data_IF_086447334893
#
_entry.id   IF_086447334893
#
_cell.length_a   1.000
_cell.length_b   1.000
_cell.length_c   1.000
_cell.angle_alpha   90.00
_cell.angle_beta   90.00
_cell.angle_gamma   90.00
#
_symmetry.space_group_name_H-M   'P 1'
#
loop_
_entity.id
_entity.type
_entity.pdbx_description
1 polymer ?
#
# COMPACT_ATOMS: atom_id res chain seq x y z
N UNK A 1 -2.70 19.63 -28.08
CA UNK A 1 -1.87 18.81 -26.55
C UNK A 1 -2.91 17.82 -26.66
N UNK A 2 -2.01 16.57 -26.94
CA UNK A 2 -3.27 15.10 -27.25
C UNK A 2 -3.34 14.98 -25.86
N UNK A 3 -5.27 14.81 -25.52
CA UNK A 3 -5.74 14.92 -24.63
C UNK A 3 -5.43 13.40 -24.00
N UNK A 4 -4.83 12.58 -23.21
CA UNK A 4 -4.38 11.60 -22.99
C UNK A 4 -5.51 10.98 -22.03
N UNK A 5 -6.76 11.70 -21.43
CA UNK A 5 -7.92 10.94 -21.21
C UNK A 5 -8.55 10.37 -22.44
N UNK A 6 -8.69 11.21 -23.44
CA UNK A 6 -9.10 10.84 -24.53
C UNK A 6 -8.75 9.64 -25.99
N UNK A 7 -7.22 9.67 -25.42
CA UNK A 7 -6.50 8.32 -25.83
C UNK A 7 -6.57 7.47 -25.12
N UNK A 8 -6.71 7.38 -23.49
CA UNK A 8 -7.02 6.18 -23.07
C UNK A 8 -8.37 5.52 -23.20
N UNK A 9 -9.49 6.47 -23.14
CA UNK A 9 -10.93 6.17 -23.40
C UNK A 9 -11.27 5.46 -24.44
N UNK A 10 -10.39 5.46 -25.80
CA UNK A 10 -10.37 4.80 -26.87
C UNK A 10 -10.27 3.71 -27.14
N UNK A 11 -9.08 3.39 -25.62
CA UNK A 11 -8.92 1.80 -25.72
C UNK A 11 -7.57 1.39 -26.81
N UNK A 12 -6.83 2.68 -27.10
CA UNK A 12 -5.40 2.61 -28.46
C UNK A 12 -4.24 2.64 -27.72
N UNK A 13 -4.01 1.26 -27.28
CA UNK A 13 -2.28 1.04 -26.34
C UNK A 13 -1.57 2.09 -26.90
N UNK A 14 -1.20 1.98 -28.77
CA UNK A 14 -0.26 2.03 -29.28
C UNK A 14 -0.21 3.82 -29.29
N UNK A 15 -1.19 4.80 -29.11
CA UNK A 15 -1.15 6.18 -29.73
C UNK A 15 -1.28 6.73 -27.89
N UNK A 16 -1.50 5.79 -27.20
CA UNK A 16 -1.41 6.15 -25.70
C UNK A 16 -0.18 6.17 -24.99
N UNK A 17 0.88 4.88 -25.68
CA UNK A 17 2.10 4.74 -25.57
C UNK A 17 2.92 5.84 -25.74
N UNK A 18 2.64 6.20 -27.05
CA UNK A 18 3.40 7.60 -27.68
C UNK A 18 2.67 8.88 -27.40
N UNK A 19 2.10 8.94 -26.86
CA UNK A 19 1.82 10.33 -26.12
C UNK A 19 2.42 10.52 -24.81
N UNK A 20 2.46 8.53 -24.25
CA UNK A 20 3.15 9.34 -22.58
C UNK A 20 5.12 9.32 -23.17
N UNK A 21 5.41 8.85 -24.14
CA UNK A 21 6.33 8.88 -24.67
C UNK A 21 7.06 10.78 -24.69
N UNK A 22 6.16 11.35 -25.53
CA UNK A 22 6.43 12.69 -25.82
C UNK A 22 6.24 13.26 -24.42
N UNK A 23 5.43 13.06 -23.07
CA UNK A 23 4.98 13.57 -21.76
C UNK A 23 4.64 12.80 -20.81
N UNK A 24 5.28 12.12 -20.10
CA UNK A 24 4.87 10.85 -19.33
C UNK A 24 4.42 11.97 -18.02
N UNK A 25 4.58 13.16 -17.46
CA UNK A 25 4.00 14.40 -16.17
C UNK A 25 2.25 14.17 -16.96
N UNK A 26 1.76 13.91 -17.99
CA UNK A 26 0.03 13.98 -18.47
C UNK A 26 -0.05 12.66 -17.59
N UNK A 27 0.30 11.83 -17.56
CA UNK A 27 -0.07 10.44 -16.81
C UNK A 27 -0.71 10.82 -15.11
N UNK A 28 -0.03 11.73 -14.38
CA UNK A 28 -0.28 12.45 -13.38
C UNK A 28 -1.53 13.66 -13.33
N UNK A 29 -1.83 13.34 -15.01
CA UNK A 29 -2.68 14.77 -14.19
C UNK A 29 -4.19 13.64 -13.90
N UNK A 30 -4.96 14.36 -12.86
CA UNK A 30 -5.73 13.81 -12.08
C UNK A 30 -7.42 14.55 -12.36
N UNK A 31 -8.33 14.09 -12.12
CA UNK A 31 -9.68 14.40 -12.00
C UNK A 31 -10.64 13.53 -11.33
N UNK A 32 -10.86 13.93 -10.15
CA UNK A 32 -11.70 13.36 -9.41
C UNK A 32 -13.19 12.84 -9.62
N UNK A 33 -13.96 11.36 -8.99
CA UNK A 33 -15.06 11.13 -9.65
C UNK A 33 -14.84 9.79 -10.74
N UNK A 34 -15.85 9.79 -11.75
CA UNK A 34 -15.61 8.51 -12.58
C UNK A 34 -14.18 8.57 -13.51
N UNK A 35 -13.53 9.26 -13.59
CA UNK A 35 -12.44 9.71 -14.60
C UNK A 35 -11.43 9.22 -13.96
N UNK A 36 -10.79 9.68 -12.40
CA UNK A 36 -9.54 9.91 -11.99
C UNK A 36 -8.53 10.14 -12.99
N UNK A 37 -6.80 9.28 -13.09
CA UNK A 37 -6.14 9.78 -14.50
C UNK A 37 -6.20 8.57 -15.20
N UNK A 38 -5.54 9.27 -16.11
CA UNK A 38 -5.26 8.47 -17.34
C UNK A 38 -5.24 6.89 -17.23
N UNK A 39 -4.45 6.51 -16.55
CA UNK A 39 -3.82 5.18 -15.80
C UNK A 39 -5.25 4.53 -15.55
N UNK A 40 -6.03 5.21 -14.53
CA UNK A 40 -7.59 4.29 -14.22
C UNK A 40 -8.24 3.72 -15.23
N UNK A 41 -8.18 5.01 -16.18
CA UNK A 41 -9.17 4.69 -17.76
C UNK A 41 -8.16 3.51 -18.43
N UNK A 42 -7.06 3.50 -18.71
CA UNK A 42 -5.96 2.37 -19.11
C UNK A 42 -6.12 1.07 -18.69
N UNK A 43 -6.34 1.14 -17.39
CA UNK A 43 -6.22 -0.17 -16.42
C UNK A 43 -7.54 -0.59 -16.91
N UNK A 44 -9.48 -0.32 -16.91
CA UNK A 44 -10.63 -0.31 -17.03
C UNK A 44 -10.58 -0.65 -18.28
N UNK A 45 -9.58 -0.09 -19.46
CA UNK A 45 -9.75 -0.92 -20.45
C UNK A 45 -8.92 -2.32 -20.78
N UNK A 46 -8.09 -2.36 -20.05
CA UNK A 46 -7.77 -3.75 -19.77
C UNK A 46 -5.96 -3.94 -20.53
N UNK A 47 -5.72 -2.48 -20.78
CA UNK A 47 -4.59 -2.34 -21.62
C UNK A 47 -2.70 -1.77 -20.55
N UNK A 48 -3.15 -1.38 -19.42
CA UNK A 48 -2.46 -0.42 -18.57
C UNK A 48 -0.72 -1.10 -18.28
N UNK A 49 -0.96 -2.84 -18.10
CA UNK A 49 0.31 -3.40 -18.04
C UNK A 49 0.90 -3.60 -19.14
N UNK A 50 0.28 -3.73 -20.15
CA UNK A 50 1.04 -3.58 -21.71
C UNK A 50 1.69 -2.53 -21.82
N UNK A 51 0.96 -1.10 -21.81
CA UNK A 51 1.42 0.24 -21.86
C UNK A 51 2.58 0.63 -20.96
N UNK A 52 2.61 0.19 -19.61
CA UNK A 52 3.43 0.38 -18.31
C UNK A 52 4.46 -0.18 -19.23
N UNK A 53 4.73 -1.31 -19.17
CA UNK A 53 6.03 -2.07 -19.60
C UNK A 53 6.65 -1.12 -20.67
N UNK A 54 6.32 -1.25 -22.20
CA UNK A 54 6.68 -0.32 -23.43
C UNK A 54 7.52 1.42 -22.83
N UNK A 55 6.27 1.77 -21.76
CA UNK A 55 6.91 3.42 -21.14
C UNK A 55 8.24 3.26 -20.68
N UNK A 56 7.82 2.58 -19.91
CA UNK A 56 9.17 2.35 -18.86
C UNK A 56 10.37 1.68 -19.76
N UNK A 57 9.99 0.74 -20.49
CA UNK A 57 11.38 0.40 -21.73
C UNK A 57 11.67 1.40 -22.46
N UNK A 58 10.97 2.13 -22.87
CA UNK A 58 11.45 3.37 -23.39
C UNK A 58 12.19 4.20 -22.50
N UNK A 59 11.66 4.93 -21.74
CA UNK A 59 12.47 5.75 -20.74
C UNK A 59 13.30 5.31 -20.55
N UNK A 60 14.06 3.79 -20.12
CA UNK A 60 15.58 3.35 -19.98
C UNK A 60 16.77 3.36 -20.83
N UNK A 61 15.69 3.01 -22.31
CA UNK A 61 16.48 3.14 -23.51
C UNK A 61 16.56 4.15 -23.97
N UNK A 62 15.85 5.87 -23.53
CA UNK A 62 16.26 6.70 -24.21
C UNK A 62 17.03 7.50 -23.67
N UNK A 63 17.23 7.04 -21.71
CA UNK A 63 17.63 7.98 -20.94
C UNK A 63 19.32 6.98 -21.05
N UNK A 64 19.24 6.11 -21.52
CA UNK A 64 20.86 5.44 -21.80
C UNK A 64 21.74 5.67 -23.21
N UNK A 65 20.63 6.08 -24.08
CA UNK A 65 21.32 6.43 -25.53
C UNK A 65 21.92 8.45 -25.14
N UNK A 66 20.94 8.82 -24.74
CA UNK A 66 21.38 10.38 -24.41
C UNK A 66 22.63 11.06 -23.54
N UNK A 67 22.48 9.75 -22.37
CA UNK A 67 23.61 9.82 -21.43
C UNK A 67 24.81 9.14 -22.17
N UNK A 68 24.97 8.21 -22.95
CA UNK A 68 26.47 7.80 -23.83
C UNK A 68 26.77 9.15 -24.72
N UNK A 69 25.66 9.80 -25.49
CA UNK A 69 25.92 10.90 -26.34
C UNK A 69 26.20 12.79 -25.52
N UNK A 70 25.88 12.03 -23.96
CA UNK A 70 26.37 13.26 -23.65
C UNK A 70 27.68 13.90 -23.23
N UNK A 71 28.20 15.13 -23.35
CA UNK A 71 29.02 15.74 -23.58
C UNK A 71 29.75 16.01 -21.80
N UNK A 72 28.94 16.07 -21.11
CA UNK A 72 29.45 16.67 -19.51
C UNK A 72 28.70 15.95 -18.71
N UNK A 73 29.38 16.13 -17.61
CA UNK A 73 28.83 15.56 -16.25
C UNK A 73 27.29 15.93 -15.78
N UNK A 74 27.37 17.28 -16.44
CA UNK A 74 26.06 18.19 -15.70
C UNK A 74 24.67 17.76 -16.63
N UNK A 75 24.90 17.53 -18.11
CA UNK A 75 24.08 17.16 -18.40
C UNK A 75 23.66 15.22 -18.34
N UNK A 76 24.37 14.75 -18.08
CA UNK A 76 24.14 13.25 -17.55
C UNK A 76 23.35 13.40 -15.72
N UNK A 77 23.71 14.54 -15.32
CA UNK A 77 22.84 14.35 -14.12
C UNK A 77 21.68 15.05 -13.78
N UNK A 78 21.29 16.20 -15.25
CA UNK A 78 19.95 16.65 -15.98
C UNK A 78 19.09 15.26 -16.52
N UNK A 79 19.76 14.33 -17.40
CA UNK A 79 19.34 13.06 -17.61
C UNK A 79 18.30 12.49 -16.75
N UNK A 80 19.28 11.82 -15.60
CA UNK A 80 19.15 11.08 -14.39
C UNK A 80 18.15 11.39 -13.91
N UNK A 81 18.45 12.79 -13.53
CA UNK A 81 17.12 13.25 -12.98
C UNK A 81 15.62 13.66 -13.67
N UNK A 82 15.84 13.96 -14.86
CA UNK A 82 14.40 13.60 -15.34
C UNK A 82 14.16 12.55 -15.24
N UNK A 83 14.66 11.44 -15.67
CA UNK A 83 14.33 10.04 -15.95
C UNK A 83 13.57 9.37 -14.28
N UNK A 84 14.31 10.25 -13.55
CA UNK A 84 14.08 9.63 -11.61
C UNK A 84 12.16 10.48 -11.43
N UNK A 85 12.40 11.63 -11.97
CA UNK A 85 10.96 12.51 -12.41
C UNK A 85 9.79 11.54 -13.12
N UNK A 86 10.51 11.40 -14.23
CA UNK A 86 9.11 10.59 -14.90
C UNK A 86 8.95 9.47 -14.07
N UNK A 87 9.77 8.53 -13.58
CA UNK A 87 9.33 7.28 -12.81
C UNK A 87 8.33 7.54 -11.67
N UNK A 88 8.86 8.75 -11.43
CA UNK A 88 7.76 9.71 -9.92
C UNK A 88 6.14 9.83 -10.33
N UNK A 89 6.47 10.43 -11.71
CA UNK A 89 5.18 10.73 -11.83
C UNK A 89 4.14 9.43 -12.15
N UNK A 90 4.86 8.47 -12.78
CA UNK A 90 4.12 7.29 -13.27
C UNK A 90 3.80 6.38 -11.69
N UNK A 91 4.05 6.75 -10.89
CA UNK A 91 4.42 5.79 -9.77
C UNK A 91 2.72 7.03 -8.73
N UNK A 92 3.15 7.69 -8.47
CA UNK A 92 1.99 8.83 -8.11
C UNK A 92 0.78 8.43 -9.11
N UNK A 93 0.91 8.41 -10.51
CA UNK A 93 -0.66 8.22 -11.43
C UNK A 93 -0.85 6.50 -10.67
N UNK A 94 -0.01 5.76 -10.42
CA UNK A 94 -0.40 4.35 -9.96
C UNK A 94 -0.64 4.63 -9.24
N UNK A 95 -0.80 5.26 -7.73
CA UNK A 95 -1.24 5.43 -6.59
C UNK A 95 -2.45 6.20 -6.26
N UNK A 96 -2.41 7.18 -7.10
CA UNK A 96 -3.55 7.88 -6.74
C UNK A 96 -4.46 7.68 -6.82
N UNK A 97 -5.92 7.95 -5.90
CA UNK A 97 -7.19 7.10 -5.59
C UNK A 97 -7.86 7.99 -5.53
N UNK A 98 -7.93 9.22 -7.11
CA UNK A 98 -9.26 10.03 -7.15
C UNK A 98 -10.14 9.40 -8.33
N UNK A 99 -9.86 7.62 -8.52
CA UNK A 99 -11.35 7.25 -8.76
C UNK A 99 -12.20 6.77 -7.82
N UNK A 100 -13.48 7.26 -7.92
CA UNK A 100 -14.79 6.66 -6.76
C UNK A 100 -15.55 5.58 -7.52
N UNK A 101 -15.49 4.83 -6.81
CA UNK A 101 -16.39 3.56 -6.90
C UNK A 101 -17.28 3.05 -5.73
N UNK A 102 -17.99 2.66 -5.81
CA UNK A 102 -18.99 2.10 -4.39
C UNK A 102 -18.48 2.75 -2.99
N UNK A 103 -18.53 4.19 -3.11
CA UNK A 103 -17.87 4.85 -1.79
C UNK A 103 -16.69 4.49 -1.74
N UNK A 104 -15.69 4.25 -2.72
CA UNK A 104 -14.21 3.35 -2.20
C UNK A 104 -13.84 4.53 -2.74
N UNK A 105 -12.48 4.64 -2.64
CA UNK A 105 -11.37 5.95 -3.00
C UNK A 105 -10.27 4.83 -3.73
N UNK A 106 -10.48 4.76 -5.45
CA UNK A 106 -9.53 3.26 -5.74
C UNK A 106 -8.71 3.74 -6.21
N UNK A 107 -7.11 2.89 -6.81
CA UNK A 107 -6.62 3.57 -7.58
C UNK A 107 -6.15 2.57 -9.16
N UNK A 108 -5.33 2.88 -9.61
CA UNK A 108 -5.53 2.04 -11.28
C UNK A 108 -5.11 0.36 -10.98
N UNK A 109 -4.38 0.04 -9.98
CA UNK A 109 -4.23 -1.26 -9.64
C UNK A 109 -5.61 -2.02 -8.85
N UNK A 110 -6.67 -1.46 -8.54
CA UNK A 110 -8.14 -1.99 -8.66
C UNK A 110 -8.86 -2.83 -9.61
N UNK A 111 -8.85 -2.14 -11.02
CA UNK A 111 -9.09 -2.74 -12.12
C UNK A 111 -7.96 -4.01 -12.77
N UNK A 112 -6.82 -4.38 -12.14
CA UNK A 112 -6.07 -5.42 -12.52
C UNK A 112 -6.52 -6.17 -11.49
N UNK A 113 -6.16 -7.84 -12.03
CA UNK A 113 -6.12 -9.14 -11.40
C UNK A 113 -4.71 -8.53 -10.52
N UNK A 114 -4.71 -9.58 -9.19
CA UNK A 114 -3.65 -9.65 -8.62
C UNK A 114 -2.42 -10.16 -8.95
N UNK A 115 -2.74 -10.86 -9.80
CA UNK A 115 -1.02 -10.98 -10.55
C UNK A 115 -0.54 -10.09 -11.35
N UNK A 116 -1.34 -9.06 -12.11
CA UNK A 116 -0.89 -8.31 -12.76
C UNK A 116 -0.49 -7.07 -11.74
N UNK A 117 -1.61 -6.64 -10.90
CA UNK A 117 -1.08 -5.57 -9.42
C UNK A 117 0.23 -5.76 -9.17
N UNK A 118 0.83 -7.06 -9.01
CA UNK A 118 2.21 -8.03 -8.19
C UNK A 118 3.38 -7.28 -9.66
N UNK A 119 2.88 -7.50 -10.44
CA UNK A 119 3.66 -6.98 -11.93
C UNK A 119 3.89 -5.29 -12.31
N UNK A 120 2.43 -5.01 -11.98
CA UNK A 120 2.66 -3.43 -12.23
C UNK A 120 3.30 -2.11 -11.13
N UNK A 121 3.30 -3.22 -9.60
CA UNK A 121 3.83 -2.63 -8.51
C UNK A 121 5.40 -3.24 -8.86
N UNK A 122 5.95 -4.12 -9.57
CA UNK A 122 7.08 -4.56 -9.76
C UNK A 122 7.69 -3.42 -10.73
N UNK A 123 7.36 -3.50 -11.71
CA UNK A 123 7.67 -2.44 -12.73
C UNK A 123 7.90 -1.07 -12.48
N UNK A 124 7.04 -0.55 -11.69
CA UNK A 124 6.87 0.61 -11.02
C UNK A 124 8.13 1.53 -9.90
N UNK A 125 8.89 0.33 -9.43
CA UNK A 125 9.28 0.24 -8.11
C UNK A 125 8.52 0.88 -7.20
N UNK A 126 6.99 0.48 -6.73
CA UNK A 126 6.38 0.59 -5.75
C UNK A 126 6.51 -0.82 -5.00
N UNK A 127 7.40 -0.19 -4.09
CA UNK A 127 7.25 -1.43 -2.63
C UNK A 127 5.96 -1.73 -2.32
N UNK A 128 5.97 -2.95 -2.46
CA UNK A 128 4.49 -3.58 -1.66
C UNK A 128 4.68 -2.55 -0.30
N UNK A 129 3.69 -2.30 -0.12
CA UNK A 129 3.54 -2.07 1.25
C UNK A 129 3.72 -3.38 1.70
N UNK A 130 4.42 -3.03 2.99
CA UNK A 130 3.43 -3.95 4.37
C UNK A 130 2.61 -3.66 4.73
N UNK A 131 1.80 -4.57 4.50
CA UNK A 131 0.18 -4.34 4.61
C UNK A 131 0.48 -5.09 6.08
N UNK A 132 0.14 -4.14 6.98
CA UNK A 132 0.20 -4.51 8.20
C UNK A 132 -0.91 -5.33 8.47
N UNK A 133 -0.53 -6.56 7.79
CA UNK A 133 -1.85 -7.18 7.65
C UNK A 133 -2.76 -7.75 9.15
N UNK A 134 -3.76 -7.32 9.22
CA UNK A 134 -4.79 -7.97 10.60
C UNK A 134 -3.92 -8.88 11.16
N UNK A 135 -3.77 -10.06 10.52
CA UNK A 135 -3.04 -11.26 10.81
C UNK A 135 -1.50 -11.30 11.48
N UNK A 136 -0.78 -10.53 10.62
CA UNK A 136 0.69 -10.17 11.19
C UNK A 136 0.38 -9.17 13.05
N UNK A 137 -0.13 -8.50 12.58
CA UNK A 137 -0.84 -7.75 14.20
C UNK A 137 -1.44 -8.62 15.08
N UNK A 138 -1.87 -9.37 14.85
CA UNK A 138 -2.66 -10.59 15.86
C UNK A 138 -1.78 -11.51 16.12
N UNK A 139 -0.48 -11.98 14.96
CA UNK A 139 0.65 -12.97 15.18
C UNK A 139 1.26 -12.03 16.40
N UNK A 140 1.87 -10.63 15.89
CA UNK A 140 2.38 -9.99 16.84
C UNK A 140 1.91 -10.06 18.85
N UNK A 141 0.39 -9.87 18.60
CA UNK A 141 -0.03 -9.64 19.55
C UNK A 141 -0.14 -11.20 20.16
N UNK A 142 -0.44 -12.10 19.93
CA UNK A 142 0.02 -13.38 19.99
C UNK A 142 1.17 -13.56 20.61
N UNK A 143 2.43 -13.12 19.89
CA UNK A 143 3.64 -13.62 20.27
C UNK A 143 4.04 -12.77 21.99
N UNK A 144 3.39 -11.85 21.72
CA UNK A 144 3.29 -10.81 22.90
C UNK A 144 3.01 -11.40 24.09
N UNK A 145 1.67 -11.91 24.06
CA UNK A 145 1.13 -12.29 24.97
C UNK A 145 1.41 -13.64 25.54
N UNK A 146 1.58 -14.38 24.87
CA UNK A 146 2.84 -15.65 24.92
C UNK A 146 4.06 -15.09 25.82
N UNK A 147 4.62 -14.43 25.66
CA UNK A 147 5.92 -13.76 25.60
C UNK A 147 5.49 -12.81 27.57
N UNK A 148 4.85 -12.45 27.32
CA UNK A 148 4.11 -12.00 29.09
C UNK A 148 3.60 -13.06 30.12
N UNK A 149 3.11 -14.14 29.13
CA UNK A 149 2.84 -15.07 30.00
C UNK A 149 3.79 -16.00 30.37
N UNK A 150 4.77 -16.30 29.94
CA UNK A 150 5.70 -16.92 30.40
C UNK A 150 6.77 -15.90 31.26
N UNK A 151 6.85 -14.90 30.77
CA UNK A 151 7.92 -14.03 32.33
C UNK A 151 7.23 -14.00 33.40
N UNK A 152 5.95 -13.98 33.14
CA UNK A 152 4.77 -14.01 34.98
C UNK A 152 5.10 -15.35 35.05
N UNK A 153 5.07 -16.24 34.39
CA UNK A 153 5.66 -17.77 35.00
C UNK A 153 6.57 -17.54 35.52
N UNK A 154 8.31 -17.55 35.06
CA UNK A 154 9.06 -17.40 35.68
C UNK A 154 9.40 -16.67 36.55
N UNK A 155 8.95 -15.43 36.80
CA UNK A 155 8.82 -14.33 38.05
C UNK A 155 7.82 -14.86 38.95
N UNK A 156 6.85 -15.79 38.60
CA UNK A 156 6.29 -16.39 40.03
C UNK A 156 7.11 -17.73 40.42
N UNK A 157 7.26 -18.40 39.56
CA UNK A 157 9.10 -19.89 40.08
C UNK A 157 9.56 -19.14 40.93
N UNK A 158 10.57 -17.69 40.65
CA UNK A 158 11.78 -17.66 41.47
C UNK A 158 10.88 -16.61 42.72
N UNK A 159 9.70 -16.17 42.46
CA UNK A 159 9.38 -15.86 43.76
C UNK A 159 9.19 -16.87 44.42
N UNK A 160 8.36 -18.22 44.39
CA UNK A 160 7.94 -19.53 44.91
C UNK A 160 9.76 -20.02 45.49
N UNK A 161 10.35 -19.90 44.92
CA UNK A 161 11.91 -20.83 45.27
C UNK A 161 12.65 -19.68 46.10
N UNK A 162 11.95 -18.14 46.24
CA UNK A 162 12.44 -17.48 47.70
C UNK A 162 11.44 -17.78 48.77
N UNK A 163 10.10 -17.70 48.35
CA UNK A 163 8.66 -17.92 49.78
C UNK A 163 7.38 -17.92 49.26
N UNK A 164 7.07 -19.34 49.44
CA UNK A 164 5.68 -19.98 48.93
C UNK A 164 4.81 -18.80 49.52
N UNK A 165 4.39 -17.98 50.43
CA UNK A 165 3.59 -17.52 50.85
C UNK A 165 3.53 -15.85 50.35
N UNK A 166 4.99 -15.49 49.40
CA UNK A 166 4.99 -14.37 48.60
C UNK A 166 4.28 -14.73 47.26
N UNK A 167 5.01 -16.05 47.02
CA UNK A 167 4.20 -16.19 45.79
C UNK A 167 2.32 -16.36 45.58
N UNK A 168 2.06 -16.78 46.74
CA UNK A 168 0.69 -16.79 46.88
C UNK A 168 -0.13 -15.57 47.07
N UNK A 169 0.13 -14.58 47.41
CA UNK A 169 -0.38 -13.41 47.71
C UNK A 169 -0.29 -12.72 46.36
N UNK A 170 1.12 -12.80 45.62
CA UNK A 170 1.06 -12.28 44.21
C UNK A 170 0.36 -12.33 43.59
N UNK A 171 -0.01 -14.16 43.52
CA UNK A 171 -1.25 -14.81 42.22
C UNK A 171 -2.19 -14.21 43.35
N UNK A 172 -2.96 -13.94 43.86
CA UNK A 172 -4.15 -13.34 44.33
C UNK A 172 -4.45 -11.80 44.18
N UNK A 173 -3.08 -11.22 44.39
CA UNK A 173 -3.07 -9.73 43.75
C UNK A 173 -3.53 -9.50 42.57
N UNK A 174 -2.74 -10.25 41.73
CA UNK A 174 -2.92 -10.84 39.82
C UNK A 174 -4.80 -11.21 39.44
N UNK A 175 -4.85 -12.03 40.37
CA UNK A 175 -6.40 -12.54 40.29
C UNK A 175 -7.42 -11.60 40.74
N UNK A 176 -6.95 -10.82 41.83
CA UNK A 176 -7.76 -9.87 42.40
C UNK A 176 -7.56 -8.68 41.36
N UNK A 177 -6.52 -8.16 41.40
CA UNK A 177 -6.57 -6.57 40.51
C UNK A 177 -6.62 -6.67 38.91
N UNK A 178 -7.23 -5.49 38.56
CA UNK A 178 -7.82 -5.08 37.40
C UNK A 178 -7.15 -5.37 36.09
N UNK A 179 -5.66 -6.72 36.39
CA UNK A 179 -4.67 -6.93 35.22
C UNK A 179 -5.83 -8.22 34.77
N UNK A 180 -6.62 -8.68 35.40
CA UNK A 180 -7.70 -10.08 34.42
C UNK A 180 -8.89 -9.15 33.90
N UNK A 181 -9.04 -7.97 34.17
CA UNK A 181 -10.00 -7.24 33.59
C UNK A 181 -9.85 -6.63 32.27
N UNK A 182 -8.23 -6.19 32.33
CA UNK A 182 -7.76 -5.78 31.17
C UNK A 182 -6.96 -6.96 29.97
N UNK A 183 -6.94 -7.84 30.86
CA UNK A 183 -6.57 -9.06 29.62
C UNK A 183 -7.77 -9.64 29.42
N UNK A 184 -8.88 -9.50 29.89
CA UNK A 184 -10.86 -9.45 29.29
C UNK A 184 -10.86 -8.87 28.47
N UNK A 185 -10.44 -7.73 27.96
CA UNK A 185 -10.18 -5.60 27.46
C UNK A 185 -9.57 -6.21 25.97
N UNK A 186 -8.24 -6.57 26.82
CA UNK A 186 -7.65 -6.98 25.30
C UNK A 186 -7.65 -8.22 24.21
N UNK A 187 -8.19 -9.25 25.15
CA UNK A 187 -8.90 -10.41 24.41
C UNK A 187 -10.19 -10.14 23.54
N UNK A 188 -11.05 -9.45 23.98
CA UNK A 188 -12.25 -8.86 23.00
C UNK A 188 -11.94 -7.95 22.38
N UNK A 189 -10.85 -7.09 22.48
CA UNK A 189 -10.68 -6.33 21.49
C UNK A 189 -10.23 -6.95 19.88
N UNK A 190 -9.09 -8.14 20.22
CA UNK A 190 -8.87 -8.92 19.80
C UNK A 190 -9.80 -10.07 18.70
N UNK A 191 -11.12 -10.18 19.83
CA UNK A 191 -12.03 -11.16 19.14
C UNK A 191 -12.78 -9.78 18.14
N UNK A 192 -12.99 -8.93 18.42
CA UNK A 192 -13.68 -8.10 17.51
C UNK A 192 -12.86 -7.82 16.81
N UNK A 193 -11.76 -7.67 17.01
CA UNK A 193 -10.29 -7.42 15.45
C UNK A 193 -10.57 -8.72 14.22
N UNK A 194 -10.93 -10.10 14.78
CA UNK A 194 -10.89 -10.87 14.29
C UNK A 194 -12.15 -11.25 13.19
N UNK A 195 -13.36 -10.31 14.14
CA UNK A 195 -15.09 -10.68 13.22
C UNK A 195 -14.96 -8.94 12.63
N UNK A 196 -13.90 -8.08 12.32
CA UNK A 196 -14.20 -6.74 11.69
C UNK A 196 -13.44 -6.76 10.38
N UNK A 197 -12.93 -7.84 9.86
CA UNK A 197 -12.34 -7.62 8.91
C UNK A 197 -11.24 -9.02 8.80
N UNK A 198 -12.10 -10.11 7.25
CA UNK A 198 -11.70 -10.89 6.47
C UNK A 198 -11.41 -10.30 5.61
N UNK A 199 -11.46 -9.02 4.88
CA UNK A 199 -10.98 -8.02 3.40
C UNK A 199 -9.54 -7.79 3.67
N UNK A 200 -8.66 -8.60 3.63
CA UNK A 200 -7.28 -8.30 3.21
C UNK A 200 -6.72 -7.44 2.07
N UNK A 201 -7.46 -5.69 2.24
CA UNK A 201 -7.57 -4.59 1.33
C UNK A 201 -6.18 -3.92 0.97
N UNK A 202 -5.32 -4.54 -0.23
CA UNK A 202 -4.09 -3.62 -0.28
C UNK A 202 -4.29 -1.91 -0.07
N UNK A 203 -3.82 -1.13 0.57
CA UNK A 203 -3.98 0.06 0.79
C UNK A 203 -3.45 0.82 -0.72
N UNK A 204 -2.64 0.33 -1.30
CA UNK A 204 -2.51 1.31 -2.47
C UNK A 204 -3.36 0.80 -3.62
N UNK A 205 -4.04 0.15 -3.43
CA UNK A 205 -5.33 -0.06 -4.07
C UNK A 205 -6.76 0.31 -4.23
N UNK A 206 -6.96 0.64 -2.75
CA UNK A 206 -8.05 1.44 -2.08
C UNK A 206 -8.42 1.97 -0.85
N UNK A 207 -8.97 2.78 -0.75
CA UNK A 207 -9.31 3.38 0.44
C UNK A 207 -10.67 3.42 0.53
N UNK A 208 -11.34 3.27 2.06
CA UNK A 208 -13.11 3.51 2.28
C UNK A 208 -13.02 4.87 2.17
N UNK A 209 -14.04 5.54 1.97
CA UNK A 209 -14.25 6.95 1.78
C UNK A 209 -15.23 6.82 3.25
N UNK A 210 -14.81 7.57 4.44
CA UNK A 210 -15.31 7.28 5.64
C UNK A 210 -16.95 8.77 5.05
N UNK A 211 -18.00 8.08 5.08
CA UNK A 211 -19.01 8.63 5.14
C UNK A 211 -19.23 8.78 6.60
N UNK A 212 -19.26 10.15 6.24
CA UNK A 212 -18.87 10.82 8.34
C UNK A 212 -20.56 10.15 9.23
N UNK A 213 -20.20 9.25 10.05
CA UNK A 213 -21.25 9.17 11.07
C UNK A 213 -21.01 10.85 11.62
N UNK A 214 -21.33 11.70 11.76
CA UNK A 214 -22.24 12.87 12.19
C UNK A 214 -23.37 13.45 12.81
N UNK A 215 -24.11 12.22 13.78
CA UNK A 215 -25.18 13.09 13.96
C UNK A 215 -25.16 13.94 14.97
N UNK A 216 -25.88 14.65 14.92
CA UNK A 216 -25.79 16.25 16.04
C UNK A 216 -27.00 15.69 17.14
#
# INVERSE_FOLDING_TARGET
MDDLFEIARKGNKDEFVNACKKRVACVAKHSFGKNGNPFHIAANEGFLLSALKEIIKYLEEDTKSKVEEAKDWKEVKKLEKEFKDNKKYIKEALLDKSYIKDNKAVSPLYFLDPAEQKKVKQIADIKCGFICNKKFHICLYIVGAIVCATAMCVSLYLLFSVSQSLALASIATIASGGSSYLLFKACNEIYGLHNESTIVTDPDVMQLVDVGLTPV
#
